data_IF_971118602498
#
_entry.id   IF_971118602498
#
_cell.length_a   1.000
_cell.length_b   1.000
_cell.length_c   1.000
_cell.angle_alpha   90.00
_cell.angle_beta   90.00
_cell.angle_gamma   90.00
#
_symmetry.space_group_name_H-M   'P 1'
#
loop_
_entity.id
_entity.type
_entity.pdbx_description
1 polymer ?
#
# COMPACT_ATOMS: atom_id res chain seq x y z
N UNK A 1 38.74 -15.41 -73.50
CA UNK A 1 39.31 -16.11 -72.19
C UNK A 1 38.98 -15.55 -70.67
N UNK A 2 38.05 -16.40 -70.00
CA UNK A 2 38.12 -16.86 -68.42
C UNK A 2 38.66 -15.86 -67.42
N UNK A 3 37.79 -15.85 -66.55
CA UNK A 3 36.40 -16.89 -66.03
C UNK A 3 35.96 -16.02 -64.89
N UNK A 4 35.19 -16.27 -64.11
CA UNK A 4 34.13 -15.95 -62.64
C UNK A 4 34.92 -16.07 -61.98
N UNK A 5 34.95 -16.38 -61.10
CA UNK A 5 34.32 -16.94 -59.56
C UNK A 5 34.85 -15.97 -58.37
N UNK A 6 33.84 -16.53 -57.03
CA UNK A 6 33.89 -15.93 -56.04
C UNK A 6 34.90 -16.61 -54.92
N UNK A 7 35.06 -15.63 -54.17
CA UNK A 7 35.09 -16.33 -52.24
C UNK A 7 34.93 -15.06 -51.39
N UNK A 8 34.16 -15.55 -50.30
CA UNK A 8 33.83 -14.66 -49.52
C UNK A 8 34.95 -14.85 -48.34
N UNK A 9 35.12 -14.34 -48.02
CA UNK A 9 35.53 -14.78 -46.21
C UNK A 9 34.86 -13.33 -45.38
N UNK A 10 33.76 -13.92 -44.48
CA UNK A 10 33.52 -13.18 -43.09
C UNK A 10 34.24 -12.90 -42.09
N UNK A 11 33.57 -12.52 -41.27
CA UNK A 11 34.27 -12.13 -39.55
C UNK A 11 34.66 -10.60 -39.58
N UNK A 12 34.68 -9.84 -39.21
CA UNK A 12 34.24 -9.55 -37.64
C UNK A 12 33.46 -8.08 -37.22
N UNK A 13 32.26 -7.98 -37.37
CA UNK A 13 31.23 -7.09 -36.75
C UNK A 13 32.14 -7.03 -35.25
N UNK A 14 32.50 -6.16 -34.50
CA UNK A 14 33.05 -6.10 -33.28
C UNK A 14 31.81 -5.20 -32.79
N UNK A 15 30.75 -5.80 -32.62
CA UNK A 15 29.32 -5.17 -31.57
C UNK A 15 29.76 -5.62 -30.24
N UNK A 16 30.87 -4.47 -29.43
CA UNK A 16 31.31 -4.50 -28.09
C UNK A 16 29.47 -4.58 -27.45
N UNK A 17 29.21 -5.36 -27.64
CA UNK A 17 28.01 -5.60 -26.41
C UNK A 17 28.67 -5.28 -25.14
N UNK A 18 28.86 -4.23 -24.72
CA UNK A 18 29.17 -3.85 -23.22
C UNK A 18 27.41 -4.17 -22.97
N UNK A 19 27.50 -5.18 -22.80
CA UNK A 19 26.27 -5.57 -21.65
C UNK A 19 26.29 -5.09 -20.05
N UNK A 20 25.82 -4.10 -20.23
CA UNK A 20 25.57 -3.21 -19.18
C UNK A 20 24.93 -4.32 -18.05
N UNK A 21 25.49 -4.86 -16.96
CA UNK A 21 24.77 -5.26 -16.09
C UNK A 21 23.89 -4.59 -15.75
N UNK A 22 22.72 -5.09 -16.29
CA UNK A 22 21.44 -4.43 -15.35
C UNK A 22 21.35 -4.32 -14.40
N UNK A 23 21.48 -3.27 -13.28
CA UNK A 23 21.55 -3.36 -11.66
C UNK A 23 19.54 -4.03 -11.67
N UNK A 24 19.95 -5.05 -11.08
CA UNK A 24 18.52 -5.32 -10.77
C UNK A 24 17.40 -4.98 -9.57
N UNK A 25 18.14 -4.35 -8.30
CA UNK A 25 17.74 -3.65 -7.41
C UNK A 25 18.40 -2.79 -6.83
N UNK A 26 18.33 -1.91 -6.55
CA UNK A 26 18.61 -1.04 -5.06
C UNK A 26 17.34 -0.96 -3.82
N UNK A 27 18.58 -0.64 -2.70
CA UNK A 27 17.67 -0.65 -1.11
C UNK A 27 18.12 0.77 -0.86
N UNK A 28 17.45 1.63 -0.33
CA UNK A 28 17.56 2.22 1.03
C UNK A 28 17.88 1.99 2.09
N UNK A 29 18.83 2.64 2.54
CA UNK A 29 19.32 2.32 4.02
C UNK A 29 20.34 3.91 4.62
N UNK A 30 19.16 4.22 5.65
CA UNK A 30 19.91 5.49 6.10
C UNK A 30 20.82 5.68 7.14
N UNK A 31 21.08 3.97 7.65
CA UNK A 31 22.35 4.10 8.40
C UNK A 31 23.43 3.80 7.68
N UNK A 32 23.77 3.45 6.42
CA UNK A 32 24.56 2.78 5.56
C UNK A 32 25.38 3.71 5.12
N UNK A 33 26.27 4.27 6.35
CA UNK A 33 27.49 4.98 6.12
C UNK A 33 28.61 4.36 5.47
N UNK A 34 29.19 3.68 5.61
CA UNK A 34 29.93 2.35 5.28
C UNK A 34 29.81 1.20 4.92
N UNK A 35 30.53 0.09 4.04
CA UNK A 35 30.18 -0.87 3.51
C UNK A 35 29.64 -1.73 4.15
N UNK A 36 30.42 -1.85 5.46
CA UNK A 36 29.81 -2.98 6.19
C UNK A 36 28.53 -2.91 7.32
N UNK A 37 28.50 -1.43 6.83
CA UNK A 37 26.69 -1.25 7.18
C UNK A 37 25.96 -1.28 6.51
N UNK A 38 26.00 -1.57 5.01
CA UNK A 38 25.38 -1.74 3.90
C UNK A 38 25.59 -3.38 3.84
N UNK A 39 26.81 -4.21 4.25
CA UNK A 39 26.47 -5.71 4.20
C UNK A 39 25.54 -6.16 5.37
N UNK A 40 25.32 -5.74 6.05
CA UNK A 40 24.89 -5.96 7.89
C UNK A 40 23.35 -6.02 7.15
N UNK A 41 23.07 -4.77 6.96
CA UNK A 41 21.81 -4.24 6.88
C UNK A 41 20.81 -5.21 5.41
N UNK A 42 21.95 -5.72 4.18
CA UNK A 42 21.40 -6.29 3.25
C UNK A 42 21.26 -7.86 4.36
N UNK A 43 22.35 -8.32 4.84
CA UNK A 43 21.94 -9.48 5.72
C UNK A 43 20.88 -9.67 6.56
N UNK A 44 20.54 -8.63 7.28
CA UNK A 44 19.32 -8.82 8.55
C UNK A 44 18.11 -8.23 7.51
N UNK A 45 18.18 -7.72 6.65
CA UNK A 45 16.61 -7.36 5.49
C UNK A 45 16.41 -8.08 5.43
N UNK A 46 17.22 -9.49 4.83
CA UNK A 46 16.72 -11.03 4.19
C UNK A 46 16.25 -10.89 2.49
N UNK A 47 16.81 -9.54 2.31
CA UNK A 47 16.41 -9.43 1.03
C UNK A 47 17.75 -9.92 -0.08
N UNK A 48 17.29 -10.11 -1.12
CA UNK A 48 18.22 -11.07 -2.09
C UNK A 48 17.92 -12.78 -2.60
N UNK A 49 18.81 -13.43 -3.23
CA UNK A 49 18.45 -14.36 -4.09
C UNK A 49 17.05 -15.25 -2.78
N UNK A 50 16.60 -15.81 -3.69
CA UNK A 50 15.69 -17.16 -2.51
C UNK A 50 16.19 -18.18 -3.11
N UNK A 51 15.68 -19.11 -2.07
CA UNK A 51 16.32 -20.99 -2.03
C UNK A 51 14.75 -21.34 -2.46
N UNK A 52 15.12 -22.19 -3.67
CA UNK A 52 14.07 -23.01 -4.31
C UNK A 52 14.02 -24.40 -3.78
N UNK A 53 13.06 -25.18 -3.27
CA UNK A 53 13.02 -26.51 -2.66
C UNK A 53 12.29 -27.29 -3.30
N UNK A 54 12.51 -28.73 -3.40
CA UNK A 54 11.82 -29.73 -4.42
C UNK A 54 12.03 -30.73 -2.75
N UNK A 55 11.11 -31.83 -3.22
CA UNK A 55 10.67 -32.78 -2.39
C UNK A 55 12.24 -33.28 -2.37
N UNK A 56 12.97 -33.38 -2.80
CA UNK A 56 14.47 -34.00 -2.91
C UNK A 56 15.68 -33.09 -2.88
N UNK A 57 15.78 -31.88 -2.91
CA UNK A 57 16.59 -30.53 -3.16
C UNK A 57 16.08 -29.43 -3.04
N UNK A 58 16.96 -28.43 -2.64
CA UNK A 58 16.82 -27.11 -2.50
C UNK A 58 17.70 -26.35 -3.46
N UNK A 59 17.54 -25.25 -4.30
CA UNK A 59 18.80 -24.73 -5.70
C UNK A 59 18.88 -23.16 -5.20
N UNK A 60 19.57 -22.31 -4.45
CA UNK A 60 19.27 -20.73 -4.61
C UNK A 60 19.42 -20.54 -6.10
N UNK A 61 18.43 -19.29 -5.81
CA UNK A 61 18.44 -18.36 -6.96
C UNK A 61 19.60 -18.11 -7.91
N UNK A 62 19.79 -17.86 -8.67
CA UNK A 62 20.77 -16.71 -9.38
C UNK A 62 21.58 -15.60 -8.70
N UNK A 63 22.84 -15.49 -8.13
CA UNK A 63 23.18 -14.17 -7.53
C UNK A 63 22.84 -13.01 -7.87
N UNK A 64 22.20 -12.12 -7.17
CA UNK A 64 22.05 -10.62 -7.45
C UNK A 64 22.70 -9.60 -7.25
N UNK A 65 22.70 -8.75 -8.06
CA UNK A 65 23.56 -7.33 -7.91
C UNK A 65 22.67 -6.46 -7.35
N UNK A 66 23.07 -5.90 -6.20
CA UNK A 66 22.14 -4.83 -5.25
C UNK A 66 22.75 -3.70 -5.03
N UNK A 67 22.24 -2.37 -4.95
CA UNK A 67 23.04 -1.60 -4.65
C UNK A 67 22.58 -1.05 -3.47
N UNK A 68 22.84 -0.81 -2.45
CA UNK A 68 22.67 -0.50 -0.70
C UNK A 68 23.65 1.34 -0.67
N UNK A 69 22.78 1.71 -0.19
CA UNK A 69 22.74 3.23 -0.05
C UNK A 69 21.89 3.88 0.94
N UNK A 70 22.40 5.31 1.60
CA UNK A 70 21.86 6.16 1.82
C UNK A 70 21.95 7.57 0.74
N UNK A 71 21.29 7.44 -0.52
CA UNK A 71 22.00 8.34 -1.51
C UNK A 71 23.16 9.19 -1.26
N UNK A 72 23.70 9.22 -0.24
CA UNK A 72 25.23 9.89 -0.29
C UNK A 72 26.60 8.82 -0.61
N UNK A 73 25.96 7.98 -0.01
CA UNK A 73 26.78 6.34 -0.48
C UNK A 73 25.73 5.81 -0.67
N UNK A 74 26.61 4.97 -2.22
CA UNK A 74 26.49 3.75 -2.88
C UNK A 74 27.20 2.94 -2.98
N UNK A 75 26.34 1.83 -2.53
CA UNK A 75 27.65 0.66 -2.50
C UNK A 75 27.25 -0.71 -3.40
N UNK A 76 27.52 -0.98 -4.63
CA UNK A 76 27.68 -2.47 -5.16
C UNK A 76 27.58 -3.53 -4.35
N UNK A 77 26.80 -4.18 -3.90
CA UNK A 77 26.71 -5.72 -3.55
C UNK A 77 26.48 -7.11 -3.91
N UNK A 78 27.06 -7.82 -4.13
CA UNK A 78 26.71 -9.43 -4.71
C UNK A 78 26.27 -10.11 -3.77
N UNK A 79 24.78 -10.48 -3.79
CA UNK A 79 24.33 -11.24 -3.04
C UNK A 79 24.19 -12.54 -3.75
N UNK A 80 24.71 -13.67 -2.52
CA UNK A 80 24.06 -15.44 -3.24
C UNK A 80 24.03 -15.97 -1.91
N UNK A 81 23.14 -17.49 -2.07
CA UNK A 81 22.76 -18.20 -0.70
C UNK A 81 23.56 -19.61 -1.20
N UNK A 82 23.98 -19.59 0.09
CA UNK A 82 24.42 -21.17 0.55
C UNK A 82 23.73 -22.17 -0.04
N UNK A 83 23.49 -23.26 -0.40
CA UNK A 83 22.85 -24.42 -0.79
C UNK A 83 22.76 -24.97 0.23
N UNK A 84 24.00 -25.18 1.39
CA UNK A 84 23.66 -26.02 2.44
C UNK A 84 23.32 -25.76 3.63
N UNK A 85 22.16 -26.06 4.30
CA UNK A 85 21.49 -25.25 5.34
C UNK A 85 22.71 -25.48 6.78
N UNK A 86 22.53 -24.02 7.36
CA UNK A 86 21.14 -22.95 6.70
C UNK A 86 22.09 -22.40 5.83
N UNK A 87 20.63 -21.96 5.07
CA UNK A 87 20.80 -21.45 3.75
C UNK A 87 21.60 -20.02 4.18
N UNK A 88 22.78 -19.24 4.27
CA UNK A 88 22.90 -18.06 4.26
C UNK A 88 23.34 -17.40 3.63
N UNK A 89 22.83 -16.11 3.62
CA UNK A 89 23.44 -15.07 2.64
C UNK A 89 25.09 -14.44 2.71
N UNK A 90 25.30 -15.13 1.70
CA UNK A 90 26.88 -14.14 1.61
C UNK A 90 26.57 -12.63 0.33
N UNK A 91 27.26 -12.47 0.78
CA UNK A 91 27.40 -10.81 0.44
C UNK A 91 28.76 -10.24 0.10
N UNK A 92 29.34 -9.89 -0.76
CA UNK A 92 30.59 -9.28 -1.24
C UNK A 92 30.27 -8.11 -1.99
N UNK A 93 31.94 -7.24 -1.88
CA UNK A 93 31.30 -6.13 -3.23
C UNK A 93 31.64 -6.25 -4.37
N UNK A 94 31.14 -5.55 -5.49
CA UNK A 94 30.96 -6.12 -6.55
C UNK A 94 31.33 -4.79 -7.46
N UNK A 95 32.75 -4.63 -7.84
CA UNK A 95 33.61 -4.12 -8.58
C UNK A 95 32.93 -3.74 -10.24
N UNK A 96 31.64 -3.58 -10.28
CA UNK A 96 30.85 -3.48 -11.62
C UNK A 96 30.72 -2.14 -11.77
N UNK A 97 30.99 -1.86 -13.15
CA UNK A 97 30.58 -0.50 -12.92
C UNK A 97 29.11 0.49 -12.82
N UNK A 98 29.04 1.52 -11.65
CA UNK A 98 27.43 1.89 -11.39
C UNK A 98 27.17 2.86 -12.17
N UNK A 99 26.01 2.64 -12.22
CA UNK A 99 25.22 3.88 -12.54
C UNK A 99 24.75 4.50 -11.22
N UNK A 100 25.78 5.55 -10.62
CA UNK A 100 25.53 5.95 -9.54
C UNK A 100 24.74 7.06 -9.19
N UNK A 101 24.65 7.83 -10.76
CA UNK A 101 23.75 9.15 -11.36
C UNK A 101 22.14 8.46 -11.56
N UNK A 102 22.20 7.21 -12.37
CA UNK A 102 20.57 7.37 -12.16
C UNK A 102 19.85 6.67 -10.69
N UNK A 103 20.47 5.78 -9.91
CA UNK A 103 20.41 5.76 -8.26
C UNK A 103 20.29 7.13 -7.65
N UNK A 104 21.35 8.07 -7.37
CA UNK A 104 20.91 9.36 -6.83
C UNK A 104 19.73 9.86 -7.40
N UNK A 105 19.28 9.83 -8.80
CA UNK A 105 18.29 10.21 -9.12
C UNK A 105 17.20 9.99 -8.42
N UNK A 106 16.77 8.79 -8.86
CA UNK A 106 15.53 7.71 -8.71
C UNK A 106 15.59 8.03 -6.95
N UNK A 107 16.44 8.17 -6.25
CA UNK A 107 16.26 8.37 -4.46
C UNK A 107 15.76 9.85 -4.38
N UNK A 108 16.69 10.99 -5.37
CA UNK A 108 15.95 12.08 -5.29
C UNK A 108 14.64 12.24 -5.47
N UNK A 109 14.27 11.25 -6.44
CA UNK A 109 13.02 11.99 -6.75
C UNK A 109 11.90 11.29 -5.46
N UNK A 110 12.15 10.17 -5.23
CA UNK A 110 11.82 9.35 -4.21
C UNK A 110 11.53 10.50 -3.08
N UNK A 111 12.54 11.13 -2.50
CA UNK A 111 12.46 11.55 -1.37
C UNK A 111 11.43 13.33 -1.86
N UNK A 112 11.74 13.45 -3.00
CA UNK A 112 11.10 14.65 -3.63
C UNK A 112 9.55 14.66 -3.67
N UNK A 113 9.31 12.95 -4.12
CA UNK A 113 7.93 12.75 -3.90
C UNK A 113 6.85 12.41 -2.37
N UNK A 114 7.76 11.79 -2.07
CA UNK A 114 7.59 11.82 -0.55
C UNK A 114 6.97 12.90 0.36
N UNK A 115 7.68 13.78 0.18
CA UNK A 115 8.06 15.43 0.86
C UNK A 115 6.67 15.73 0.20
N UNK A 116 6.57 15.76 -1.09
CA UNK A 116 5.15 16.73 -2.26
C UNK A 116 3.70 15.72 -1.07
N UNK A 117 3.59 14.33 -1.42
CA UNK A 117 2.64 13.90 -0.45
C UNK A 117 2.28 14.15 1.11
N UNK A 118 3.42 14.36 1.83
CA UNK A 118 3.36 14.73 3.19
C UNK A 118 2.88 15.91 3.22
N UNK A 119 3.04 16.71 2.61
CA UNK A 119 3.17 18.43 2.51
C UNK A 119 2.12 18.56 1.48
N UNK A 120 1.22 18.20 0.86
CA UNK A 120 0.02 18.17 0.06
C UNK A 120 -1.31 17.58 1.62
N UNK A 121 -0.94 17.31 2.32
CA UNK A 121 -2.00 16.43 3.14
C UNK A 121 -3.31 16.14 2.64
N UNK A 122 -2.98 14.78 1.78
CA UNK A 122 -3.82 14.34 1.37
C UNK A 122 -5.45 13.50 1.91
N UNK A 123 -6.24 14.67 1.94
CA UNK A 123 -7.41 14.01 3.41
C UNK A 123 -8.37 14.78 2.57
N UNK A 124 -9.75 13.96 2.48
CA UNK A 124 -10.61 14.85 2.06
C UNK A 124 -11.86 14.88 2.70
N UNK A 125 -12.52 15.89 2.57
CA UNK A 125 -13.79 15.39 3.45
C UNK A 125 -14.58 15.44 2.18
N UNK A 126 -15.29 13.90 2.54
CA UNK A 126 -16.55 13.54 1.53
C UNK A 126 -17.59 14.47 1.45
N UNK A 127 -18.03 14.99 2.26
CA UNK A 127 -19.24 16.44 2.34
C UNK A 127 -18.96 17.41 1.14
N UNK A 128 -17.45 17.63 0.46
CA UNK A 128 -16.57 18.41 -0.53
C UNK A 128 -16.90 17.03 -1.81
N UNK A 129 -17.64 16.05 -1.92
CA UNK A 129 -17.51 15.36 -3.38
C UNK A 129 -19.45 15.55 -3.51
N UNK A 130 -19.45 16.16 -4.77
CA UNK A 130 -20.91 16.39 -5.00
C UNK A 130 -21.89 15.29 -5.00
N UNK A 131 -21.68 14.55 -5.69
CA UNK A 131 -22.51 13.11 -5.74
C UNK A 131 -22.74 12.26 -4.43
N UNK A 132 -22.32 12.93 -3.37
CA UNK A 132 -22.74 12.44 -2.08
C UNK A 132 -23.71 13.21 -1.27
N UNK A 133 -23.50 14.23 -2.07
CA UNK A 133 -24.74 15.39 -0.92
C UNK A 133 -26.42 15.24 -1.63
N UNK A 134 -26.52 14.18 -3.13
CA UNK A 134 -27.50 13.87 -3.40
C UNK A 134 -29.09 13.00 -2.13
N UNK A 135 -29.15 13.47 -1.24
CA UNK A 135 -30.51 13.61 -0.76
C UNK A 135 -31.28 12.18 -1.03
N UNK A 136 -30.46 11.14 -1.05
CA UNK A 136 -31.22 10.15 -0.43
C UNK A 136 -30.95 9.58 1.45
N UNK A 137 -31.69 10.88 2.06
CA UNK A 137 -31.64 10.18 3.51
C UNK A 137 -32.55 8.46 3.44
N UNK A 138 -32.21 8.20 3.80
CA UNK A 138 -32.46 6.61 4.33
C UNK A 138 -32.80 6.94 5.82
N UNK A 139 -34.23 6.56 5.26
CA UNK A 139 -35.30 7.21 6.19
C UNK A 139 -36.03 5.86 7.14
N UNK A 140 -35.75 5.83 8.16
CA UNK A 140 -35.78 4.60 9.07
C UNK A 140 -37.45 5.10 9.67
N UNK A 141 -37.78 3.71 9.67
CA UNK A 141 -39.49 3.42 9.87
C UNK A 141 -39.52 4.42 11.17
N UNK A 142 -38.66 4.70 12.26
CA UNK A 142 -38.44 4.96 13.84
C UNK A 142 -38.45 6.62 13.49
N UNK A 143 -38.35 7.05 12.36
CA UNK A 143 -38.34 8.88 12.28
C UNK A 143 -36.61 9.33 12.72
N UNK A 144 -35.84 8.64 12.96
CA UNK A 144 -34.69 9.07 13.46
C UNK A 144 -33.96 9.37 12.03
N UNK A 145 -33.37 10.58 11.48
CA UNK A 145 -32.51 10.74 10.18
C UNK A 145 -31.69 10.18 9.98
N UNK A 146 -31.03 9.08 9.99
CA UNK A 146 -29.42 8.69 9.87
C UNK A 146 -28.26 9.29 8.83
N UNK A 147 -27.05 10.00 9.38
CA UNK A 147 -26.05 10.55 8.40
C UNK A 147 -26.04 9.87 7.14
N UNK A 148 -26.04 10.70 6.09
CA UNK A 148 -25.75 9.94 4.52
C UNK A 148 -24.35 9.91 4.26
N UNK A 149 -23.46 10.60 4.59
CA UNK A 149 -22.03 10.79 4.34
C UNK A 149 -21.58 10.57 5.81
N UNK A 150 -21.48 8.98 6.24
CA UNK A 150 -20.62 8.53 7.38
C UNK A 150 -19.09 7.62 6.74
N UNK A 151 -18.36 7.47 7.34
CA UNK A 151 -17.15 6.33 7.12
C UNK A 151 -18.11 5.08 7.17
N UNK A 152 -19.31 4.67 7.63
CA UNK A 152 -19.41 3.06 7.82
C UNK A 152 -20.09 3.04 6.67
N UNK A 153 -21.09 4.44 6.41
CA UNK A 153 -21.58 3.79 4.81
C UNK A 153 -20.84 4.23 3.61
N UNK A 154 -19.87 4.81 4.00
CA UNK A 154 -18.51 4.66 2.78
C UNK A 154 -17.93 3.10 2.87
N UNK A 155 -17.63 2.36 3.78
CA UNK A 155 -17.43 0.79 3.51
C UNK A 155 -18.25 -0.28 3.24
N UNK A 156 -19.29 0.53 3.34
CA UNK A 156 -20.67 -0.55 2.80
C UNK A 156 -21.37 -0.32 1.54
N UNK A 157 -21.25 0.67 0.68
CA UNK A 157 -21.15 1.30 -0.48
C UNK A 157 -19.75 1.51 -1.65
N UNK A 158 -20.01 0.32 -2.27
CA UNK A 158 -18.78 0.73 -3.30
C UNK A 158 -18.53 1.55 -4.73
N UNK A 159 -19.90 2.84 -4.66
CA UNK A 159 -19.63 3.51 -5.40
C UNK A 159 -18.92 4.97 -4.56
N UNK A 160 -19.63 4.91 -3.52
CA UNK A 160 -18.78 5.94 -2.14
C UNK A 160 -17.15 5.96 -1.83
N UNK A 161 -17.15 4.74 -1.99
CA UNK A 161 -15.42 4.23 -1.75
C UNK A 161 -14.79 4.13 -3.16
N UNK A 162 -15.12 4.51 -4.46
CA UNK A 162 -14.72 4.61 -5.73
C UNK A 162 -14.67 6.19 -5.77
N UNK A 163 -15.72 6.58 -5.33
CA UNK A 163 -15.46 8.14 -4.98
C UNK A 163 -14.32 8.16 -4.67
N UNK A 164 -14.08 8.09 -3.51
CA UNK A 164 -13.10 8.43 -2.72
C UNK A 164 -11.39 8.36 -2.90
N UNK A 165 -11.94 7.27 -3.99
CA UNK A 165 -9.97 6.70 -4.41
C UNK A 165 -9.97 7.57 -5.41
N UNK A 166 -10.99 7.63 -6.60
CA UNK A 166 -11.06 8.54 -7.98
C UNK A 166 -10.74 10.16 -7.45
N UNK A 167 -11.14 10.78 -6.07
CA UNK A 167 -10.74 11.79 -5.64
C UNK A 167 -9.02 12.22 -5.38
N UNK A 168 -8.66 11.28 -4.35
CA UNK A 168 -7.64 10.56 -4.38
C UNK A 168 -6.67 10.64 -5.46
N UNK A 169 -7.15 10.02 -6.65
CA UNK A 169 -6.17 10.21 -7.97
C UNK A 169 -6.41 11.54 -8.47
N UNK A 170 -7.46 12.19 -8.72
CA UNK A 170 -7.69 14.28 -8.67
C UNK A 170 -6.41 15.09 -7.76
N UNK A 171 -6.51 14.73 -6.95
CA UNK A 171 -6.31 15.64 -5.47
C UNK A 171 -4.34 15.70 -5.87
N UNK A 172 -3.64 13.75 -5.91
CA UNK A 172 -2.72 13.91 -6.34
C UNK A 172 -2.32 14.37 -7.79
N UNK A 173 -2.78 13.93 -9.26
CA UNK A 173 -2.63 14.49 -10.23
C UNK A 173 -2.80 16.67 -10.11
N UNK A 174 -3.46 16.96 -9.24
CA UNK A 174 -3.84 19.03 -9.23
C UNK A 174 -2.60 18.74 -8.74
N UNK A 175 -1.92 18.03 -7.62
CA UNK A 175 -0.92 18.52 -6.90
C UNK A 175 0.37 18.62 -7.66
N UNK A 176 0.39 17.88 -8.21
CA UNK A 176 1.33 17.16 -9.42
C UNK A 176 1.42 18.41 -10.83
N UNK A 177 0.32 18.64 -11.17
CA UNK A 177 0.29 19.85 -12.00
C UNK A 177 0.77 21.18 -11.44
N UNK A 178 0.85 21.05 -10.33
CA UNK A 178 1.53 22.94 -10.13
C UNK A 178 2.71 23.24 -10.36
N UNK A 179 2.82 24.62 -10.67
CA UNK A 179 4.45 24.88 -11.25
C UNK A 179 5.19 24.51 -10.13
N UNK A 180 5.04 24.51 -8.91
CA UNK A 180 6.24 24.05 -8.10
C UNK A 180 6.54 22.69 -8.16
N UNK A 181 5.70 21.47 -8.56
CA UNK A 181 5.76 19.87 -8.72
C UNK A 181 5.97 19.62 -9.85
N UNK A 182 5.72 20.83 -11.38
CA UNK A 182 6.04 19.97 -12.58
C UNK A 182 7.45 19.56 -12.91
N UNK A 183 8.46 20.29 -12.32
CA UNK A 183 9.68 19.26 -12.16
C UNK A 183 9.35 17.64 -12.20
N UNK A 184 8.67 17.27 -10.77
CA UNK A 184 8.64 16.14 -10.41
C UNK A 184 7.68 15.44 -11.06
N UNK A 185 6.58 16.32 -11.92
CA UNK A 185 5.50 15.50 -12.60
C UNK A 185 6.27 14.69 -14.02
N UNK A 186 7.10 15.32 -14.59
CA UNK A 186 8.04 15.36 -15.17
C UNK A 186 9.16 14.25 -15.30
N UNK A 187 9.49 14.39 -14.05
CA UNK A 187 10.72 13.05 -13.98
C UNK A 187 10.42 12.02 -13.55
N UNK A 188 8.86 11.76 -12.91
CA UNK A 188 8.21 10.86 -12.37
C UNK A 188 7.46 10.26 -14.15
N UNK A 189 7.11 10.68 -14.79
CA UNK A 189 6.81 10.25 -16.42
C UNK A 189 8.19 9.99 -17.57
N UNK A 190 9.01 10.45 -16.64
CA UNK A 190 10.33 10.03 -17.61
C UNK A 190 11.19 9.26 -17.25
N UNK A 191 10.58 8.78 -16.27
CA UNK A 191 11.29 7.72 -15.42
C UNK A 191 10.15 6.05 -15.56
N UNK A 192 9.05 5.92 -16.21
CA UNK A 192 7.99 4.90 -15.53
C UNK A 192 8.05 4.84 -14.18
N UNK A 193 8.33 5.38 -12.82
CA UNK A 193 8.37 4.95 -11.98
C UNK A 193 7.08 4.47 -11.09
N UNK A 194 7.45 3.40 -10.37
CA UNK A 194 6.29 2.71 -9.90
C UNK A 194 6.95 2.41 -8.34
N UNK A 195 5.81 2.95 -7.52
CA UNK A 195 5.83 2.71 -5.88
C UNK A 195 5.01 0.83 -5.68
N UNK A 196 5.57 0.30 -4.45
CA UNK A 196 4.93 -0.92 -4.46
C UNK A 196 5.69 -1.38 -3.33
N UNK A 197 4.81 -1.48 -2.29
CA UNK A 197 4.73 -2.39 -1.04
C UNK A 197 6.53 -1.61 -0.28
N UNK A 198 6.20 -0.24 -0.65
CA UNK A 198 7.89 0.23 -0.18
C UNK A 198 8.97 0.22 -0.38
N UNK A 199 8.88 -0.05 -2.16
CA UNK A 199 9.51 -0.65 -2.70
C UNK A 199 9.63 0.72 -4.18
N UNK A 200 9.83 1.52 -4.59
CA UNK A 200 10.65 2.72 -5.50
C UNK A 200 11.26 1.97 -6.47
N UNK A 201 10.62 1.74 -8.03
CA UNK A 201 11.62 1.86 -8.97
C UNK A 201 11.01 2.10 -10.25
N UNK A 202 11.96 2.16 -11.36
CA UNK A 202 11.62 2.13 -12.39
C UNK A 202 12.87 2.50 -13.36
N UNK A 203 12.25 3.22 -14.85
CA UNK A 203 13.49 2.88 -15.94
C UNK A 203 14.45 4.45 -15.75
N UNK A 204 15.45 4.73 -15.28
CA UNK A 204 16.25 6.04 -15.29
C UNK A 204 17.25 6.46 -15.99
N UNK A 205 17.36 6.91 -17.13
CA UNK A 205 17.69 7.24 -18.50
C UNK A 205 18.44 5.69 -19.19
N UNK A 206 17.29 4.58 -19.21
CA UNK A 206 17.12 3.58 -20.07
C UNK A 206 17.96 2.60 -18.92
N UNK A 207 18.11 2.75 -17.90
CA UNK A 207 18.41 1.58 -16.89
C UNK A 207 17.41 1.18 -15.70
N UNK A 208 16.65 -0.17 -15.39
CA UNK A 208 15.97 -0.69 -14.53
C UNK A 208 16.85 0.05 -13.32
N UNK A 209 16.01 0.61 -12.26
CA UNK A 209 16.56 1.10 -10.92
C UNK A 209 16.08 0.95 -9.70
N UNK A 210 15.93 0.25 -8.94
CA UNK A 210 14.32 -0.20 -7.86
C UNK A 210 15.40 0.97 -6.45
N UNK A 211 14.30 0.97 -5.63
CA UNK A 211 14.86 1.17 -4.00
C UNK A 211 13.88 0.96 -2.98
N UNK A 212 13.93 -0.20 -2.57
CA UNK A 212 13.05 -0.90 -1.39
C UNK A 212 13.71 0.60 -0.18
N UNK A 213 12.50 0.14 0.35
CA UNK A 213 12.84 1.44 1.69
C UNK A 213 12.92 0.09 2.97
N UNK A 214 14.06 0.51 3.79
CA UNK A 214 14.63 -0.36 5.02
C UNK A 214 12.94 -0.87 5.72
N UNK A 215 12.45 -2.03 6.37
CA UNK A 215 12.07 -2.25 7.14
C UNK A 215 11.72 -1.21 8.30
N UNK A 216 12.50 -0.78 8.69
CA UNK A 216 12.84 0.12 9.77
C UNK A 216 12.52 1.42 9.80
N UNK A 217 11.99 2.04 8.44
CA UNK A 217 11.48 3.18 8.10
C UNK A 217 10.11 3.43 7.99
N UNK A 218 9.56 1.86 8.62
CA UNK A 218 7.81 1.73 9.02
C UNK A 218 6.94 2.88 9.60
N UNK A 219 7.57 4.09 10.08
CA UNK A 219 6.81 4.87 10.46
C UNK A 219 6.39 6.50 9.37
N UNK A 220 6.82 6.24 8.41
CA UNK A 220 6.06 7.29 7.01
C UNK A 220 5.42 6.08 6.29
N UNK A 221 4.54 4.94 6.24
CA UNK A 221 3.96 4.87 5.28
C UNK A 221 2.98 6.16 4.84
N UNK A 222 3.11 6.54 3.48
CA UNK A 222 2.76 7.69 2.58
C UNK A 222 1.39 6.96 2.91
N UNK A 223 0.20 7.73 3.00
CA UNK A 223 -0.98 7.48 3.72
C UNK A 223 -1.92 8.36 3.41
N UNK A 224 -3.49 8.32 2.96
CA UNK A 224 -4.28 9.12 2.68
C UNK A 224 -5.43 8.80 3.21
N UNK A 225 -5.75 10.33 4.01
CA UNK A 225 -7.34 10.42 4.62
C UNK A 225 -8.31 10.83 4.53
N UNK A 226 -9.68 10.03 4.48
CA UNK A 226 -10.70 10.54 4.05
C UNK A 226 -11.42 10.80 5.55
N UNK A 227 -11.34 11.68 5.62
CA UNK A 227 -12.36 12.53 7.02
C UNK A 227 -13.68 13.06 7.12
N UNK A 228 -14.32 12.16 7.61
CA UNK A 228 -15.67 12.43 8.13
C UNK A 228 -16.20 13.18 8.58
N UNK A 229 -17.60 14.25 8.40
CA UNK A 229 -17.76 15.27 9.13
C UNK A 229 -19.07 15.30 9.94
N UNK A 230 -20.06 14.04 9.33
CA UNK A 230 -21.06 13.33 10.11
C UNK A 230 -20.32 11.48 10.48
N UNK A 231 -21.60 11.48 11.86
CA UNK A 231 -20.56 10.25 12.49
C UNK A 231 -22.13 9.47 13.20
N UNK A 232 -22.38 8.71 12.78
CA UNK A 232 -23.38 7.81 13.41
C UNK A 232 -23.65 7.65 15.04
N UNK A 233 -22.13 7.95 15.58
CA UNK A 233 -22.23 7.93 16.89
C UNK A 233 -21.63 9.52 17.51
N UNK A 234 -22.22 9.94 18.54
CA UNK A 234 -21.44 11.11 19.01
C UNK A 234 -19.90 10.74 19.75
N UNK A 235 -18.73 11.23 18.96
CA UNK A 235 -17.86 10.20 19.38
C UNK A 235 -16.75 11.96 20.03
N UNK A 236 -15.97 11.71 20.56
CA UNK A 236 -15.16 12.62 20.59
C UNK A 236 -14.13 12.78 19.90
N UNK A 237 -13.93 11.64 18.58
CA UNK A 237 -12.79 11.32 17.82
C UNK A 237 -13.81 11.53 16.35
N UNK A 238 -13.57 11.87 15.41
CA UNK A 238 -14.03 12.14 14.03
C UNK A 238 -13.38 10.20 13.29
N UNK A 239 -14.98 10.15 12.76
CA UNK A 239 -14.58 9.35 11.89
C UNK A 239 -13.81 9.04 10.61
N UNK A 240 -12.88 8.50 10.30
CA UNK A 240 -11.97 8.22 9.01
C UNK A 240 -11.88 7.23 8.48
N UNK A 241 -11.31 7.40 7.12
CA UNK A 241 -10.82 6.22 6.67
C UNK A 241 -9.78 6.21 6.22
N UNK A 242 -8.08 5.64 6.66
CA UNK A 242 -7.25 5.84 6.25
C UNK A 242 -6.56 4.69 5.25
N UNK A 243 -6.21 5.09 4.09
CA UNK A 243 -5.16 4.57 3.21
C UNK A 243 -4.24 4.63 3.13
N UNK A 244 -3.12 3.33 2.87
CA UNK A 244 -1.91 3.25 2.18
C UNK A 244 -2.32 3.10 0.66
N UNK A 245 -1.10 3.80 0.22
CA UNK A 245 -1.56 3.86 -1.17
C UNK A 245 -0.11 3.10 -1.95
N UNK A 246 -0.37 2.46 -3.25
CA UNK A 246 1.14 2.10 -4.20
C UNK A 246 0.97 2.80 -5.22
N UNK A 247 1.40 3.31 -5.88
CA UNK A 247 1.73 4.57 -6.99
C UNK A 247 2.22 3.46 -8.77
N UNK A 248 1.36 3.72 -9.37
CA UNK A 248 2.03 2.57 -10.54
C UNK A 248 2.36 4.00 -11.67
N UNK A 249 2.50 4.70 -11.66
CA UNK A 249 2.67 6.07 -12.61
C UNK A 249 1.94 6.56 -13.03
N UNK A 250 1.55 7.39 -14.41
CA UNK A 250 0.68 8.40 -14.72
C UNK A 250 -0.20 7.50 -16.16
N UNK A 251 -1.36 7.59 -16.28
CA UNK A 251 -1.63 7.31 -17.47
C UNK A 251 -1.74 8.16 -18.32
N UNK A 252 -2.03 8.03 -19.84
CA UNK A 252 -2.16 8.45 -20.78
C UNK A 252 -2.78 10.33 -21.00
N UNK A 253 -3.59 10.37 -19.79
CA UNK A 253 -4.04 11.88 -19.32
C UNK A 253 -3.49 12.31 -18.19
N UNK A 254 -2.07 12.22 -17.80
CA UNK A 254 -1.61 12.40 -16.83
C UNK A 254 -2.00 12.10 -15.12
N UNK A 255 -2.83 11.46 -15.00
CA UNK A 255 -3.91 11.04 -14.35
C UNK A 255 -2.75 10.17 -13.51
N UNK A 256 -2.67 9.40 -12.12
CA UNK A 256 -1.90 8.50 -11.53
C UNK A 256 -3.04 7.30 -11.55
N UNK A 257 -1.77 6.87 -11.62
CA UNK A 257 -2.55 5.10 -11.53
C UNK A 257 -2.56 4.31 -9.91
N UNK A 258 -3.04 4.52 -9.22
CA UNK A 258 -2.99 4.00 -7.42
C UNK A 258 -3.76 3.08 -7.15
N UNK A 259 -3.54 1.84 -6.57
CA UNK A 259 -3.92 0.92 -5.87
C UNK A 259 -3.81 1.45 -3.89
N UNK A 260 -5.69 1.65 -3.54
CA UNK A 260 -5.27 1.91 -2.25
C UNK A 260 -5.57 0.64 -1.44
N UNK A 261 -4.99 0.56 -0.05
CA UNK A 261 -5.58 -0.44 0.97
C UNK A 261 -5.80 0.38 2.14
N UNK A 262 -7.29 -0.16 2.55
CA UNK A 262 -7.13 0.33 3.96
C UNK A 262 -6.41 0.00 5.36
N UNK A 263 -6.25 0.61 6.16
CA UNK A 263 -5.37 0.72 7.64
C UNK A 263 -6.53 0.52 8.68
N UNK A 264 -6.91 -0.58 9.09
CA UNK A 264 -7.90 -1.21 9.97
C UNK A 264 -6.86 -0.18 11.13
N UNK A 265 -6.41 0.03 11.69
CA UNK A 265 -5.88 0.49 12.95
C UNK A 265 -5.65 1.74 13.08
N UNK A 266 -5.81 3.00 12.12
CA UNK A 266 -5.71 3.89 11.79
C UNK A 266 -7.35 4.70 11.43
N UNK A 267 -7.99 3.67 10.80
CA UNK A 267 -9.32 3.54 10.45
C UNK A 267 -10.25 3.81 11.63
N UNK A 268 -11.61 4.43 11.72
CA UNK A 268 -12.48 4.79 12.88
C UNK A 268 -13.73 4.93 11.95
N UNK A 269 -14.88 4.29 12.46
CA UNK A 269 -16.38 4.04 12.13
C UNK A 269 -16.74 4.33 13.49
N UNK A 270 -17.95 4.93 13.91
CA UNK A 270 -19.15 5.37 14.92
C UNK A 270 -18.04 5.82 16.06
N UNK A 271 -16.93 6.50 16.06
CA UNK A 271 -16.13 6.47 17.06
C UNK A 271 -15.01 5.47 17.47
N UNK A 272 -15.33 3.87 16.91
CA UNK A 272 -14.20 2.83 17.23
C UNK A 272 -13.21 2.99 15.98
N UNK A 273 -11.99 2.31 16.43
CA UNK A 273 -11.28 2.04 15.07
C UNK A 273 -11.42 0.70 14.57
N UNK A 274 -11.65 0.62 13.20
CA UNK A 274 -11.72 -0.79 12.87
C UNK A 274 -11.11 -1.67 13.22
N UNK A 275 -9.84 -1.89 14.08
CA UNK A 275 -9.11 -2.54 14.78
C UNK A 275 -9.51 -3.34 15.93
N UNK A 276 -10.39 -2.49 16.37
CA UNK A 276 -11.52 -2.94 17.53
C UNK A 276 -12.85 -3.64 17.23
N UNK A 277 -13.53 -3.17 16.09
CA UNK A 277 -13.78 -4.24 14.94
C UNK A 277 -13.79 -5.32 15.04
N UNK A 278 -12.64 -5.52 14.81
CA UNK A 278 -11.85 -6.52 13.91
C UNK A 278 -11.86 -7.97 15.15
N UNK A 279 -12.01 -7.36 16.40
CA UNK A 279 -12.20 -8.75 17.49
C UNK A 279 -10.71 -8.58 18.27
N UNK A 280 -9.88 -7.73 17.61
CA UNK A 280 -8.40 -7.79 18.45
C UNK A 280 -8.41 -7.90 19.69
N UNK A 281 -9.27 -6.65 20.20
CA UNK A 281 -9.65 -6.11 21.87
C UNK A 281 -10.65 -6.34 22.38
N UNK A 282 -11.76 -7.62 21.63
CA UNK A 282 -12.49 -8.33 22.05
C UNK A 282 -13.74 -7.86 21.19
N UNK A 283 -14.96 -8.39 21.05
CA UNK A 283 -16.04 -7.95 20.09
C UNK A 283 -16.48 -6.85 20.53
N UNK A 284 -16.70 -5.58 19.86
CA UNK A 284 -16.94 -4.15 20.38
C UNK A 284 -18.55 -4.48 19.95
N UNK A 285 -19.17 -3.71 21.38
CA UNK A 285 -20.78 -3.46 21.39
C UNK A 285 -21.19 -2.27 20.82
N UNK A 286 -22.35 -2.10 19.71
CA UNK A 286 -23.33 -1.71 18.72
C UNK A 286 -24.84 -1.20 19.71
N UNK A 287 -24.91 -0.20 20.11
CA UNK A 287 -26.40 -0.06 20.55
C UNK A 287 -27.07 0.99 19.76
N UNK A 288 -26.74 2.04 18.54
CA UNK A 288 -26.86 3.01 17.82
C UNK A 288 -27.08 2.13 16.30
N UNK A 289 -28.55 2.72 16.37
CA UNK A 289 -29.71 1.93 15.23
C UNK A 289 -29.06 2.05 13.79
N UNK A 290 -28.68 3.52 13.80
CA UNK A 290 -28.09 4.16 12.48
C UNK A 290 -26.64 3.37 12.38
N UNK A 291 -25.82 3.01 13.30
CA UNK A 291 -24.23 2.48 12.95
C UNK A 291 -24.41 0.74 12.50
N UNK A 292 -26.06 0.43 13.78
CA UNK A 292 -26.32 -1.19 12.92
C UNK A 292 -26.37 -1.53 11.46
N UNK A 293 -27.52 -0.31 10.68
CA UNK A 293 -28.10 -0.39 9.80
C UNK A 293 -27.11 -0.10 9.09
N UNK A 294 -26.31 0.54 9.23
CA UNK A 294 -24.97 0.60 8.00
C UNK A 294 -23.95 -0.74 7.84
N UNK A 295 -23.54 -1.24 9.20
CA UNK A 295 -23.09 -1.99 9.21
C UNK A 295 -23.57 -3.95 8.28
N UNK A 296 -24.81 -3.94 8.89
CA UNK A 296 -26.14 -5.53 8.31
C UNK A 296 -26.00 -4.90 6.55
N UNK A 297 -25.38 -3.64 5.77
CA UNK A 297 -25.64 -3.63 4.61
C UNK A 297 -24.34 -4.67 4.61
N UNK A 298 -22.91 -4.79 5.21
CA UNK A 298 -21.84 -5.97 4.87
C UNK A 298 -22.54 -7.40 4.07
N UNK A 299 -23.99 -8.10 4.50
CA UNK A 299 -24.43 -8.62 4.01
C UNK A 299 -24.39 -8.64 2.31
N UNK A 300 -24.88 -7.37 1.57
CA UNK A 300 -24.96 -7.74 0.85
C UNK A 300 -23.45 -7.30 0.18
N UNK A 301 -22.64 -7.32 0.29
CA UNK A 301 -21.35 -7.50 0.19
C UNK A 301 -20.56 -8.76 -0.41
N UNK A 302 -20.75 -9.33 -1.87
CA UNK A 302 -20.56 -10.33 -2.44
C UNK A 302 -19.56 -11.03 -2.37
N UNK A 303 -18.03 -10.16 -2.14
CA UNK A 303 -16.77 -10.70 -2.14
C UNK A 303 -16.60 -11.11 -0.53
N UNK A 304 -17.63 -10.83 0.60
CA UNK A 304 -17.44 -11.05 1.72
C UNK A 304 -18.60 -12.04 2.21
N UNK A 305 -17.83 -12.99 3.43
CA UNK A 305 -18.87 -13.48 4.21
C UNK A 305 -19.18 -12.89 5.72
N UNK A 306 -20.84 -13.14 5.95
CA UNK A 306 -21.38 -12.75 6.82
C UNK A 306 -21.97 -13.27 7.76
N UNK A 307 -22.00 -13.54 8.40
CA UNK A 307 -22.76 -14.49 9.89
C UNK A 307 -23.23 -14.16 11.06
N UNK A 308 -24.21 -14.29 11.43
CA UNK A 308 -25.05 -13.79 12.81
C UNK A 308 -25.19 -15.14 13.83
N UNK A 309 -24.76 -14.83 15.00
CA UNK A 309 -24.96 -15.80 15.72
C UNK A 309 -26.06 -15.30 16.75
N UNK A 310 -27.30 -15.83 18.10
CA UNK A 310 -27.37 -15.45 18.68
C UNK A 310 -26.83 -15.99 19.81
N UNK A 311 -26.63 -14.82 21.04
CA UNK A 311 -25.41 -15.42 22.24
C UNK A 311 -26.30 -14.63 23.14
N UNK A 312 -26.05 -15.47 24.61
CA UNK A 312 -26.43 -15.55 25.55
C UNK A 312 -25.86 -13.92 26.49
N UNK A 313 -26.85 -13.00 26.70
CA UNK A 313 -26.41 -11.48 27.37
C UNK A 313 -25.44 -11.58 28.53
N UNK A 314 -25.61 -13.03 28.90
CA UNK A 314 -24.48 -13.10 30.18
C UNK A 314 -23.32 -12.88 29.82
N UNK A 315 -22.78 -13.33 28.37
CA UNK A 315 -21.73 -13.84 27.63
C UNK A 315 -21.06 -12.78 27.14
N UNK A 316 -21.22 -11.86 27.26
CA UNK A 316 -21.04 -10.37 26.37
C UNK A 316 -19.91 -9.53 27.40
N UNK A 317 -18.58 -9.36 27.30
CA UNK A 317 -18.17 -9.00 27.68
C UNK A 317 -18.47 -7.10 28.79
N UNK A 318 -18.72 -6.66 28.29
CA UNK A 318 -19.33 -5.36 28.55
C UNK A 318 -20.95 -5.25 28.09
N UNK A 319 -21.89 -5.17 28.63
CA UNK A 319 -23.12 -4.46 28.10
C UNK A 319 -23.15 -3.01 28.83
N UNK A 320 -23.86 -1.79 28.19
CA UNK A 320 -23.67 -0.91 28.92
C UNK A 320 -24.52 -0.87 30.04
N UNK A 321 -24.82 -0.18 31.25
CA UNK A 321 -25.80 -0.39 32.16
C UNK A 321 -27.03 0.53 31.50
N UNK A 322 -27.60 -0.08 31.62
CA UNK A 322 -29.59 0.45 31.53
C UNK A 322 -30.02 -0.25 30.34
N UNK A 323 -29.44 -1.85 29.61
CA UNK A 323 -30.14 -2.32 28.67
C UNK A 323 -30.62 -2.95 29.43
N UNK A 324 -32.27 -3.33 29.13
CA UNK A 324 -33.18 -4.48 29.73
C UNK A 324 -32.22 -5.71 29.35
N UNK A 325 -32.23 -6.66 30.48
CA UNK A 325 -31.85 -7.66 29.86
C UNK A 325 -32.60 -9.02 29.01
N UNK A 326 -34.03 -8.55 28.43
CA UNK A 326 -35.05 -9.18 27.85
C UNK A 326 -34.47 -8.98 26.29
N UNK A 327 -33.71 -7.99 25.28
CA UNK A 327 -33.29 -8.20 24.15
C UNK A 327 -32.39 -8.80 23.93
N UNK A 328 -32.99 -9.09 22.80
CA UNK A 328 -32.05 -10.79 22.02
C UNK A 328 -31.28 -10.18 21.68
N UNK A 329 -30.16 -10.95 21.67
CA UNK A 329 -28.44 -10.44 21.12
C UNK A 329 -28.11 -11.14 20.36
N UNK A 330 -27.31 -10.67 19.20
CA UNK A 330 -26.53 -11.38 18.41
C UNK A 330 -25.24 -10.59 18.37
N UNK A 331 -24.18 -12.20 18.02
CA UNK A 331 -23.01 -11.57 17.53
C UNK A 331 -23.18 -11.60 15.97
N UNK A 332 -22.20 -10.42 15.52
CA UNK A 332 -22.44 -10.72 14.21
C UNK A 332 -20.77 -10.44 13.99
N UNK A 333 -20.28 -11.33 12.44
CA UNK A 333 -18.78 -11.30 11.57
C UNK A 333 -19.09 -11.08 10.49
N UNK A 334 -18.21 -10.04 10.07
CA UNK A 334 -18.15 -10.10 8.52
C UNK A 334 -16.44 -10.74 8.17
N UNK A 335 -16.06 -10.97 7.04
CA UNK A 335 -14.75 -11.31 6.58
C UNK A 335 -14.82 -10.97 5.18
N UNK A 336 -13.75 -9.68 4.92
CA UNK A 336 -13.41 -9.99 3.08
C UNK A 336 -11.91 -10.37 3.33
N UNK A 337 -11.92 -11.28 2.44
CA UNK A 337 -10.42 -11.62 2.37
C UNK A 337 -9.51 -10.93 1.38
N UNK A 338 -8.44 -10.57 2.26
CA UNK A 338 -7.15 -9.60 1.92
C UNK A 338 -7.71 -8.15 2.14
N UNK A 339 -8.89 -7.68 2.75
CA UNK A 339 -9.67 -6.01 2.81
C UNK A 339 -9.50 -6.03 4.65
N UNK A 340 -10.25 -6.62 4.96
CA UNK A 340 -10.70 -6.61 6.98
C UNK A 340 -11.62 -7.35 7.04
N UNK A 341 -11.59 -8.04 8.37
CA UNK A 341 -12.56 -8.45 8.82
C UNK A 341 -13.24 -8.03 10.81
N UNK A 342 -14.72 -8.53 10.64
CA UNK A 342 -15.07 -7.51 11.44
C UNK A 342 -15.91 -8.37 12.80
N UNK A 343 -16.05 -8.15 14.24
CA UNK A 343 -17.24 -8.73 14.79
C UNK A 343 -17.27 -7.82 16.07
N UNK A 344 -18.92 -7.68 16.17
CA UNK A 344 -19.56 -7.09 16.80
C UNK A 344 -21.08 -7.72 17.61
N UNK A 345 -21.22 -7.06 18.84
CA UNK A 345 -22.35 -7.44 19.14
C UNK A 345 -23.73 -6.55 18.86
N UNK A 346 -25.11 -6.85 18.54
CA UNK A 346 -26.12 -5.55 19.07
C UNK A 346 -27.08 -6.35 18.60
N UNK A 347 -27.96 -5.99 18.99
CA UNK A 347 -29.63 -6.75 19.18
C UNK A 347 -29.99 -7.31 17.81
N UNK A 348 -30.57 -8.71 18.27
CA UNK A 348 -30.97 -9.17 16.80
C UNK A 348 -32.24 -9.12 16.40
N UNK A 349 -31.97 -7.91 15.28
CA UNK A 349 -32.92 -7.38 14.37
C UNK A 349 -32.56 -8.21 13.02
#
# INVERSE_FOLDING_TARGET
MKKRFLASLLLLTYFSNDAVANIETGLYCESCSNINAAKTFLRDSGLGPTVECNQSSCFPSPPEIIQVGNGRHVYTLKASRTIIYPHTLEITENNQPLNVASYQELYQTWEEFKQFVFSHNLYVVPSSIPELTSNRSDVMSTGEQCPNTTAAKALTNPNLMDHIFQKAEVELATGLGTPNHRQLSEKLLGSNMVLSNGAMGGVFKGVNVSASISKNDSNQTVSYIAEFSETEVNASVSDRLVFTFDYHGLDANNIPVMNMKLVPGASRIGGKSLSVLSGNFGTAFIDNECLQNSLKRFKHISSGTFESSQVDVNDIPHIPPGQDREVQMCQYYFNQPGVYSMTWYAPCN
#
